data_IF_400869920811
#
_entry.id   IF_400869920811
#
_cell.length_a   1.000
_cell.length_b   1.000
_cell.length_c   1.000
_cell.angle_alpha   90.00
_cell.angle_beta   90.00
_cell.angle_gamma   90.00
#
_symmetry.space_group_name_H-M   'P 1'
#
loop_
_entity.id
_entity.type
_entity.pdbx_description
1 polymer ?
#
# COMPACT_ATOMS: atom_id res chain seq x y z
N UNK A 1 -7.06 0.18 -15.89
CA UNK A 1 -5.73 0.12 -15.19
C UNK A 1 -5.43 -0.46 -13.98
N UNK A 2 -5.35 -2.09 -13.69
CA UNK A 2 -5.06 -2.81 -12.51
C UNK A 2 -3.90 -2.39 -11.77
N UNK A 3 -4.02 -1.82 -10.38
CA UNK A 3 -3.53 -1.58 -9.17
C UNK A 3 -3.38 -2.20 -8.42
N UNK A 4 -1.90 -2.90 -7.82
CA UNK A 4 -1.35 -3.43 -6.59
C UNK A 4 -1.56 -2.25 -5.72
N UNK A 5 -2.79 -2.36 -5.05
CA UNK A 5 -3.36 -1.51 -4.12
C UNK A 5 -3.15 -1.58 -2.47
N UNK A 6 -2.11 -1.02 -2.02
CA UNK A 6 -1.93 -0.65 -0.93
C UNK A 6 -2.59 0.28 -0.20
N UNK A 7 -3.91 0.23 1.15
CA UNK A 7 -3.68 1.32 1.83
C UNK A 7 -3.40 1.50 3.06
N UNK A 8 -2.05 0.93 3.30
CA UNK A 8 -1.67 1.51 4.78
C UNK A 8 -2.31 1.05 5.77
N UNK A 9 -2.00 1.56 6.98
CA UNK A 9 -2.65 1.48 7.74
C UNK A 9 -3.92 2.46 8.48
N UNK A 10 -3.13 3.89 8.18
CA UNK A 10 -3.82 5.11 8.51
C UNK A 10 -5.13 5.18 7.86
N UNK A 11 -5.01 5.02 6.58
CA UNK A 11 -6.36 5.49 5.79
C UNK A 11 -7.46 4.92 6.35
N UNK A 12 -6.93 3.22 6.82
CA UNK A 12 -8.37 2.53 7.36
C UNK A 12 -8.41 2.46 8.51
N UNK A 13 -7.64 3.65 9.11
CA UNK A 13 -8.04 3.68 10.70
C UNK A 13 -7.83 4.76 11.15
N UNK A 14 -7.41 5.95 10.81
CA UNK A 14 -6.81 7.58 11.56
C UNK A 14 -7.90 8.45 10.78
N UNK A 15 -7.37 7.74 9.12
CA UNK A 15 -8.70 8.41 8.06
C UNK A 15 -8.88 8.18 7.02
N UNK A 16 -10.11 7.30 7.35
CA UNK A 16 -11.06 6.66 6.70
C UNK A 16 -11.31 7.32 5.50
N UNK A 17 -11.91 8.23 5.88
CA UNK A 17 -12.56 9.20 4.36
C UNK A 17 -11.66 9.09 3.30
N UNK A 18 -10.12 8.96 3.44
CA UNK A 18 -8.98 8.74 2.21
C UNK A 18 -9.27 7.32 1.24
N UNK A 19 -9.40 6.51 1.94
CA UNK A 19 -9.51 4.83 1.91
C UNK A 19 -10.74 4.41 0.67
N UNK A 20 -11.85 5.44 1.78
CA UNK A 20 -13.76 5.28 1.10
C UNK A 20 -13.72 6.72 0.04
N UNK A 21 -12.26 7.07 -0.15
CA UNK A 21 -12.48 8.35 -1.37
C UNK A 21 -12.12 8.13 -2.43
N UNK A 22 -10.84 6.52 -2.47
CA UNK A 22 -9.90 6.11 -3.64
C UNK A 22 -11.11 4.91 -4.16
N UNK A 23 -12.22 4.49 -3.14
CA UNK A 23 -12.82 3.06 -3.89
C UNK A 23 -14.14 3.79 -4.59
N UNK A 24 -14.66 5.05 -4.95
CA UNK A 24 -15.33 6.32 -5.26
C UNK A 24 -14.41 6.68 -6.41
N UNK A 25 -13.64 7.28 -6.33
CA UNK A 25 -12.55 7.99 -7.33
C UNK A 25 -12.18 7.03 -8.58
N UNK A 26 -11.55 6.11 -8.02
CA UNK A 26 -10.91 4.56 -9.00
C UNK A 26 -11.40 4.50 -10.16
N UNK A 27 -12.78 3.68 -9.92
CA UNK A 27 -13.76 3.99 -10.86
C UNK A 27 -13.80 4.90 -12.29
N UNK A 28 -14.33 6.75 -11.74
CA UNK A 28 -14.25 7.28 -12.24
C UNK A 28 -13.34 7.06 -13.31
N UNK A 29 -11.89 7.00 -12.72
CA UNK A 29 -10.47 7.10 -13.66
C UNK A 29 -10.09 5.74 -14.38
N UNK A 30 -11.20 4.64 -14.37
CA UNK A 30 -10.61 3.35 -14.99
C UNK A 30 -9.74 2.43 -14.57
N UNK A 31 -9.66 2.80 -12.86
CA UNK A 31 -8.90 2.28 -12.29
C UNK A 31 -9.40 0.93 -11.63
N UNK A 32 -8.47 -0.02 -11.55
CA UNK A 32 -9.36 -1.16 -10.76
C UNK A 32 -8.13 -1.77 -9.50
N UNK A 33 -8.87 -1.20 -8.49
CA UNK A 33 -8.05 -1.57 -7.18
C UNK A 33 -8.02 -2.71 -6.67
N UNK A 34 -6.71 -3.75 -6.45
CA UNK A 34 -6.72 -4.92 -6.00
C UNK A 34 -6.11 -4.61 -4.58
N UNK A 35 -6.72 -5.00 -3.54
CA UNK A 35 -6.50 -4.40 -2.08
C UNK A 35 -5.31 -5.68 -2.01
N UNK A 36 -4.19 -5.12 -0.93
CA UNK A 36 -3.02 -6.29 -0.38
C UNK A 36 -3.45 -6.00 0.85
N UNK A 37 -4.43 -6.80 1.18
CA UNK A 37 -5.07 -7.05 2.46
C UNK A 37 -4.26 -7.40 3.71
N UNK A 38 -2.83 -8.31 3.11
CA UNK A 38 -2.45 -8.93 4.38
C UNK A 38 -0.87 -8.29 4.50
N UNK A 39 -0.73 -6.80 3.66
CA UNK A 39 0.46 -6.58 3.83
C UNK A 39 0.83 -5.57 5.32
N UNK A 40 1.49 -5.47 5.96
CA UNK A 40 2.19 -5.06 7.10
C UNK A 40 2.48 -3.28 6.97
N UNK A 41 2.12 -3.15 8.05
CA UNK A 41 2.35 -0.99 8.41
C UNK A 41 3.81 -1.05 7.39
N UNK A 42 3.85 0.49 6.62
CA UNK A 42 5.23 0.70 6.71
C UNK A 42 6.20 1.10 7.95
N UNK A 43 6.07 0.76 9.09
CA UNK A 43 6.57 1.25 10.37
C UNK A 43 6.94 3.11 10.61
N UNK A 44 6.24 4.18 9.65
CA UNK A 44 6.50 5.40 9.89
C UNK A 44 7.53 5.68 9.75
N UNK A 45 8.61 5.33 9.28
CA UNK A 45 9.98 5.73 9.72
C UNK A 45 10.89 5.15 11.42
N UNK A 46 9.86 5.31 12.28
CA UNK A 46 9.98 4.98 13.73
C UNK A 46 10.83 3.70 13.66
N UNK A 47 10.43 3.02 12.97
CA UNK A 47 10.84 1.25 13.15
C UNK A 47 12.43 1.07 12.39
N UNK A 48 12.96 2.26 11.16
CA UNK A 48 13.82 2.09 10.71
C UNK A 48 14.85 3.15 11.63
N UNK A 49 14.73 3.88 12.81
CA UNK A 49 15.39 4.50 13.23
C UNK A 49 15.85 3.66 14.56
N UNK A 50 15.29 2.53 14.92
CA UNK A 50 16.01 1.47 15.82
C UNK A 50 16.48 0.20 15.20
N UNK A 51 15.93 -0.22 13.80
CA UNK A 51 15.99 -1.51 13.18
C UNK A 51 15.84 -1.20 11.60
N UNK A 52 16.76 -0.92 11.09
CA UNK A 52 16.85 -0.66 9.51
C UNK A 52 16.28 -2.52 9.13
N UNK A 53 16.95 -3.41 9.13
CA UNK A 53 17.00 -5.05 8.17
C UNK A 53 15.44 -5.19 8.91
N UNK A 54 14.60 -4.92 9.87
CA UNK A 54 13.17 -5.09 10.17
C UNK A 54 12.26 -4.41 9.45
N UNK A 55 12.56 -2.63 9.57
CA UNK A 55 11.74 -1.87 8.74
C UNK A 55 12.09 -2.55 7.23
N UNK A 56 12.99 -2.81 5.97
CA UNK A 56 13.25 -3.46 5.31
C UNK A 56 12.53 -4.71 4.87
N UNK A 57 12.79 -5.77 5.90
CA UNK A 57 12.24 -7.38 5.65
C UNK A 57 10.54 -6.83 5.86
N UNK A 58 10.09 -5.50 6.46
CA UNK A 58 8.86 -5.45 6.78
C UNK A 58 7.90 -4.76 4.97
N UNK A 59 8.84 -4.25 4.99
CA UNK A 59 8.24 -3.39 3.25
C UNK A 59 8.80 -4.09 2.28
N UNK A 60 9.65 -4.97 2.36
CA UNK A 60 9.94 -6.59 1.21
C UNK A 60 8.92 -7.13 1.21
N UNK A 61 8.22 -7.52 2.24
CA UNK A 61 7.15 -8.19 2.27
C UNK A 61 5.62 -7.52 1.73
N UNK A 62 5.20 -6.43 1.68
CA UNK A 62 4.47 -5.75 1.45
C UNK A 62 4.66 -5.90 -0.62
N UNK A 63 6.11 -5.28 -0.94
CA UNK A 63 6.66 -5.95 -2.19
C UNK A 63 6.08 -6.72 -3.02
N UNK A 64 6.59 -8.05 -2.13
CA UNK A 64 6.16 -9.18 -2.42
C UNK A 64 5.21 -9.70 -2.76
N UNK A 65 3.77 -9.35 -2.14
CA UNK A 65 2.48 -9.34 -2.45
C UNK A 65 2.41 -8.74 -3.65
N UNK A 66 2.59 -7.30 -3.17
CA UNK A 66 2.45 -7.14 -4.54
C UNK A 66 2.85 -7.45 -6.10
N UNK A 67 4.04 -7.64 -6.36
CA UNK A 67 4.91 -8.48 -7.05
C UNK A 67 3.79 -10.13 -7.64
N UNK A 68 3.38 -10.63 -6.76
CA UNK A 68 2.03 -11.58 -6.93
C UNK A 68 1.02 -10.97 -7.55
N UNK A 69 0.45 -9.83 -7.13
CA UNK A 69 -0.76 -8.93 -7.96
C UNK A 69 -0.16 -8.79 -9.47
N UNK A 70 1.36 -8.40 -9.39
CA UNK A 70 2.07 -8.31 -10.77
C UNK A 70 1.68 -9.15 -11.51
N UNK A 71 2.52 -10.44 -11.12
CA UNK A 71 2.55 -11.48 -11.85
C UNK A 71 1.31 -12.06 -12.24
N UNK A 72 -0.19 -11.24 -11.94
CA UNK A 72 -1.32 -11.65 -12.24
C UNK A 72 -1.98 -10.45 -12.99
N UNK A 73 -1.10 -9.92 -13.23
CA UNK A 73 -1.23 -9.02 -14.27
C UNK A 73 -1.88 -7.30 -13.86
N UNK A 74 -1.47 -7.09 -12.57
CA UNK A 74 -1.50 -5.66 -11.87
C UNK A 74 -0.12 -4.82 -12.89
N UNK A 75 -0.84 -3.53 -13.21
CA UNK A 75 0.18 -2.82 -14.03
C UNK A 75 1.46 -2.38 -12.68
N UNK A 76 1.10 -1.96 -11.59
CA UNK A 76 1.81 -0.71 -10.49
C UNK A 76 0.97 -1.36 -9.32
N UNK A 77 2.38 -1.29 -8.20
CA UNK A 77 2.14 -1.09 -6.94
C UNK A 77 1.62 0.18 -6.67
N UNK A 78 0.75 0.95 -5.88
CA UNK A 78 -0.11 2.06 -5.17
C UNK A 78 -0.30 2.28 -4.16
N UNK A 79 0.33 3.15 -3.34
CA UNK A 79 -0.52 3.82 -2.09
C UNK A 79 -0.88 5.20 -2.12
N UNK A 80 -2.06 5.49 -0.87
CA UNK A 80 -2.35 6.94 -0.95
C UNK A 80 -1.70 7.61 0.57
N UNK A 81 -0.70 7.44 0.90
CA UNK A 81 -0.04 7.94 2.07
C UNK A 81 1.21 8.23 1.86
N UNK A 82 1.47 9.73 2.31
CA UNK A 82 2.70 10.01 1.79
C UNK A 82 3.87 9.34 2.70
N UNK A 83 3.60 8.96 4.17
CA UNK A 83 4.24 8.08 5.22
C UNK A 83 4.74 6.93 4.42
N UNK A 84 3.93 5.97 3.79
CA UNK A 84 4.00 4.45 3.26
C UNK A 84 4.75 4.96 1.55
N UNK A 85 4.80 6.28 1.27
CA UNK A 85 5.55 6.16 0.10
C UNK A 85 7.39 6.84 0.20
N UNK A 86 7.40 7.46 1.71
CA UNK A 86 8.94 7.21 1.83
C UNK A 86 10.00 6.94 3.02
N UNK A 87 8.54 5.42 3.37
CA UNK A 87 9.11 4.55 4.30
C UNK A 87 10.30 3.70 3.68
#
# INVERSE_FOLDING_TARGET
MRVAYWPGCVSRGFTPELHGSMAKVAPLLDIELVELDRASCCGAGVIAEHNQELADTLNARTFALAQQEMARGADVMMNICSTCQGA
#
